data_IF_840447129923
#
_entry.id   IF_840447129923
#
_cell.length_a   1.000
_cell.length_b   1.000
_cell.length_c   1.000
_cell.angle_alpha   90.00
_cell.angle_beta   90.00
_cell.angle_gamma   90.00
#
_symmetry.space_group_name_H-M   'P 1'
#
loop_
_entity.id
_entity.type
_entity.pdbx_description
1 polymer ?
#
# COMPACT_ATOMS: atom_id res chain seq x y z
N UNK A 1 -6.58 -9.64 -8.78
CA UNK A 1 -4.94 -9.88 -9.44
C UNK A 1 -5.46 -10.13 -10.94
N UNK A 2 -4.40 -9.09 -11.21
CA UNK A 2 -4.46 -9.08 -12.68
C UNK A 2 -2.84 -9.58 -12.81
N UNK A 3 -3.50 -10.13 -14.80
CA UNK A 3 -2.28 -11.13 -15.36
C UNK A 3 -2.16 -9.65 -16.88
N UNK A 4 -0.79 -9.68 -16.58
CA UNK A 4 -0.13 -8.69 -17.78
C UNK A 4 1.00 -9.59 -17.86
N UNK A 5 0.63 -9.37 -19.57
CA UNK A 5 2.15 -9.56 -20.22
C UNK A 5 3.37 -8.58 -20.42
N UNK A 6 4.05 -8.79 -19.85
CA UNK A 6 5.16 -7.67 -20.59
C UNK A 6 6.07 -8.07 -21.88
N UNK A 7 5.88 -7.68 -23.05
CA UNK A 7 6.20 -8.12 -24.01
C UNK A 7 7.78 -7.64 -24.77
N UNK A 8 8.30 -7.15 -23.24
CA UNK A 8 10.13 -6.53 -23.67
C UNK A 8 10.63 -8.04 -22.67
N UNK A 9 10.41 -8.48 -22.03
CA UNK A 9 10.91 -9.49 -20.81
C UNK A 9 10.08 -11.24 -21.22
N UNK A 10 8.87 -10.97 -21.78
CA UNK A 10 8.29 -12.10 -22.34
C UNK A 10 7.88 -12.95 -21.25
N UNK A 11 7.56 -12.19 -20.34
CA UNK A 11 6.81 -13.13 -18.65
C UNK A 11 5.87 -12.39 -18.77
N UNK A 12 4.29 -13.06 -18.11
CA UNK A 12 3.62 -12.96 -17.59
C UNK A 12 4.13 -12.52 -16.10
N UNK A 13 3.37 -11.09 -15.55
CA UNK A 13 3.67 -10.85 -14.82
C UNK A 13 2.30 -10.70 -13.78
N UNK A 14 2.56 -10.37 -12.46
CA UNK A 14 0.74 -10.93 -11.58
C UNK A 14 1.14 -9.50 -10.97
N UNK A 15 0.25 -8.42 -11.42
CA UNK A 15 0.09 -7.24 -10.71
C UNK A 15 -1.02 -7.47 -9.54
N UNK A 16 -0.30 -7.34 -8.80
CA UNK A 16 -1.10 -7.05 -7.17
C UNK A 16 -1.63 -5.62 -6.90
N UNK A 17 -3.25 -5.78 -7.76
CA UNK A 17 -3.71 -4.16 -7.71
C UNK A 17 -3.54 -3.69 -6.10
N UNK A 18 -3.50 -2.73 -5.90
CA UNK A 18 -3.25 -1.88 -4.94
C UNK A 18 -4.67 -2.28 -3.80
N UNK A 19 -5.77 -1.81 -4.16
CA UNK A 19 -7.06 -2.74 -3.49
C UNK A 19 -7.21 -3.86 -2.66
N UNK A 20 -6.51 -4.94 -3.51
CA UNK A 20 -6.30 -6.02 -3.46
C UNK A 20 -5.25 -6.70 -2.34
N UNK A 21 -4.11 -5.79 -2.08
CA UNK A 21 -3.17 -6.13 -0.97
C UNK A 21 -3.78 -5.30 -0.19
N UNK A 22 -4.17 -3.89 -0.23
CA UNK A 22 -5.31 -3.22 1.27
C UNK A 22 -5.51 -4.26 1.78
N UNK A 23 -6.78 -5.27 1.23
CA UNK A 23 -7.56 -5.80 1.63
C UNK A 23 -6.87 -7.22 2.72
N UNK A 24 -5.61 -7.65 2.06
CA UNK A 24 -4.92 -8.64 2.93
C UNK A 24 -3.98 -8.32 3.54
N UNK A 25 -3.35 -6.79 3.51
CA UNK A 25 -3.09 -6.62 5.24
C UNK A 25 -3.92 -6.22 5.95
N UNK A 26 -5.53 -5.29 5.86
CA UNK A 26 -6.37 -5.29 6.83
C UNK A 26 -6.61 -6.89 7.17
N UNK A 27 -6.98 -7.68 6.45
CA UNK A 27 -7.52 -9.12 7.13
C UNK A 27 -6.53 -9.64 8.24
N UNK A 28 -4.31 -10.04 7.75
CA UNK A 28 -3.40 -10.53 8.08
C UNK A 28 -3.72 -9.50 9.63
N UNK A 29 -3.63 -8.24 9.91
CA UNK A 29 -3.86 -7.65 11.05
C UNK A 29 -4.63 -7.93 12.20
N UNK A 30 -6.01 -7.87 11.54
CA UNK A 30 -6.87 -8.73 12.12
C UNK A 30 -7.00 -10.24 12.74
N UNK A 31 -6.51 -11.00 11.71
CA UNK A 31 -6.18 -12.57 12.20
C UNK A 31 -4.97 -12.41 13.15
N UNK A 32 -3.78 -11.42 13.11
CA UNK A 32 -2.21 -11.74 13.43
C UNK A 32 -2.56 -10.37 14.50
N UNK A 33 -2.57 -10.29 15.72
CA UNK A 33 -2.21 -9.57 16.60
C UNK A 33 -0.82 -8.28 16.79
N UNK A 34 0.19 -9.66 16.66
CA UNK A 34 1.52 -9.47 16.84
C UNK A 34 2.55 -8.94 15.23
N UNK A 35 1.32 -9.11 14.35
CA UNK A 35 1.63 -8.57 13.17
C UNK A 35 0.78 -6.84 12.98
N UNK A 36 -0.49 -6.64 13.70
CA UNK A 36 -0.92 -6.00 13.56
C UNK A 36 0.15 -4.29 14.59
N UNK A 37 0.18 -5.31 15.41
CA UNK A 37 1.24 -4.52 16.35
C UNK A 37 2.77 -3.76 15.94
N UNK A 38 2.79 -4.53 15.15
CA UNK A 38 4.14 -4.47 14.17
C UNK A 38 3.86 -3.24 13.03
N UNK A 39 2.99 -3.67 12.90
CA UNK A 39 2.14 -2.55 11.38
C UNK A 39 2.20 -1.28 11.70
N UNK A 40 1.77 -1.13 12.98
CA UNK A 40 1.74 0.05 13.96
C UNK A 40 2.50 0.96 14.67
N UNK A 41 3.56 0.32 14.69
CA UNK A 41 4.75 0.79 15.10
C UNK A 41 5.61 1.23 13.91
N UNK A 42 6.13 -0.13 13.26
CA UNK A 42 6.88 0.24 12.35
C UNK A 42 6.12 -0.12 11.27
N UNK A 43 5.25 0.57 10.31
CA UNK A 43 4.76 0.14 9.07
C UNK A 43 5.77 -0.51 7.67
N UNK A 44 6.98 0.23 7.58
CA UNK A 44 7.51 -0.22 6.59
C UNK A 44 8.02 -1.72 6.85
N UNK A 45 8.17 -2.09 8.02
CA UNK A 45 9.30 -3.17 8.47
C UNK A 45 8.46 -4.08 8.58
N UNK A 46 7.13 -4.49 8.96
CA UNK A 46 6.16 -4.90 8.91
C UNK A 46 5.77 -5.62 6.97
N UNK A 47 5.34 -4.27 6.21
CA UNK A 47 5.38 -4.87 5.15
C UNK A 47 6.06 -5.49 4.64
N UNK A 48 7.65 -5.44 4.75
CA UNK A 48 8.85 -5.94 3.82
C UNK A 48 8.90 -7.21 4.95
N UNK A 49 8.41 -7.78 5.92
CA UNK A 49 8.51 -8.98 6.59
C UNK A 49 7.80 -9.85 6.19
N UNK A 50 6.46 -9.16 6.27
CA UNK A 50 5.19 -9.93 5.91
C UNK A 50 4.72 -10.65 4.89
N UNK A 51 5.24 -9.01 4.00
CA UNK A 51 4.78 -9.36 2.72
C UNK A 51 5.71 -9.04 1.36
N UNK A 52 7.09 -8.94 1.41
CA UNK A 52 8.07 -8.63 1.08
C UNK A 52 8.31 -6.96 0.37
N UNK A 53 7.01 -6.60 0.68
CA UNK A 53 6.75 -5.32 -0.32
C UNK A 53 8.00 -3.94 0.39
N UNK A 54 8.75 -3.50 -0.21
CA UNK A 54 9.37 -2.35 0.02
C UNK A 54 8.85 -0.84 -0.05
N UNK A 55 8.89 -0.01 1.02
CA UNK A 55 8.05 1.14 0.56
C UNK A 55 8.98 2.08 0.45
N UNK A 56 9.32 2.77 -0.50
CA UNK A 56 10.48 3.81 -1.06
C UNK A 56 11.11 4.94 0.02
N UNK A 57 12.18 5.31 0.08
CA UNK A 57 12.93 5.92 0.78
C UNK A 57 12.69 7.23 0.70
N UNK A 58 12.13 8.34 1.44
CA UNK A 58 11.24 9.62 1.21
C UNK A 58 9.95 9.42 1.13
N UNK A 59 9.04 8.85 1.24
CA UNK A 59 7.90 8.43 1.97
C UNK A 59 7.25 8.11 3.38
N UNK A 60 6.78 8.51 4.30
CA UNK A 60 6.22 8.71 5.27
C UNK A 60 5.18 7.73 5.28
N UNK A 61 5.43 6.63 5.90
CA UNK A 61 3.80 5.67 5.77
C UNK A 61 3.56 5.55 7.05
N UNK A 62 1.76 6.00 7.55
CA UNK A 62 1.66 6.22 8.51
C UNK A 62 0.37 5.10 9.13
N UNK A 63 -0.11 4.09 9.60
CA UNK A 63 -1.47 3.43 10.06
C UNK A 63 -1.69 3.98 11.22
N UNK A 64 -2.96 3.83 10.96
CA UNK A 64 -3.83 4.05 12.11
C UNK A 64 -5.18 3.11 12.04
N UNK A 65 -5.43 2.61 13.19
CA UNK A 65 -6.86 1.99 13.37
C UNK A 65 -8.05 2.63 13.90
N UNK A 66 -9.16 2.26 12.75
CA UNK A 66 -10.45 3.02 13.44
C UNK A 66 -11.12 2.05 14.32
N UNK A 67 -11.93 2.54 15.09
CA UNK A 67 -12.74 2.46 15.72
C UNK A 67 -14.06 2.68 15.63
N UNK A 68 -15.16 2.02 16.26
CA UNK A 68 -16.36 2.49 16.06
C UNK A 68 -17.24 3.33 16.38
N UNK A 69 -16.45 4.63 16.90
CA UNK A 69 -16.82 5.89 17.04
C UNK A 69 -16.02 6.72 16.53
N UNK A 70 -14.96 5.72 16.01
CA UNK A 70 -14.07 7.01 14.63
C UNK A 70 -13.53 6.70 13.50
N UNK A 71 -13.71 7.60 12.73
CA UNK A 71 -13.75 7.10 11.35
C UNK A 71 -12.45 8.46 10.87
N UNK A 72 -11.47 7.76 9.78
CA UNK A 72 -10.73 8.55 9.09
C UNK A 72 -10.89 9.06 7.67
N UNK A 73 -10.83 9.68 7.40
CA UNK A 73 -10.95 10.14 5.76
C UNK A 73 -10.04 10.43 5.20
N UNK A 74 -8.92 10.40 4.30
CA UNK A 74 -7.61 10.37 3.91
C UNK A 74 -8.09 11.52 2.38
N UNK A 75 -7.89 12.80 2.46
CA UNK A 75 -7.89 13.56 1.71
C UNK A 75 -6.45 13.40 0.74
N UNK A 76 -6.42 13.34 -0.48
CA UNK A 76 -4.92 13.34 -1.21
C UNK A 76 -4.62 14.80 -1.34
N UNK A 77 -2.82 14.59 -1.59
CA UNK A 77 -2.42 15.92 -2.08
C UNK A 77 -3.14 16.57 -3.05
N UNK A 78 -3.42 18.36 -3.14
CA UNK A 78 -3.64 18.74 -4.26
C UNK A 78 -2.83 18.68 -5.49
N UNK A 79 -3.53 17.72 -6.60
CA UNK A 79 -2.52 17.12 -7.83
C UNK A 79 -2.00 18.49 -8.37
N UNK A 80 -2.36 19.89 -8.00
CA UNK A 80 -1.60 20.93 -8.68
C UNK A 80 -0.34 21.42 -7.63
N UNK A 81 -0.40 20.88 -6.59
CA UNK A 81 0.96 21.04 -5.51
C UNK A 81 1.60 19.50 -6.00
N UNK A 82 1.78 19.25 -6.56
CA UNK A 82 2.24 17.78 -7.20
C UNK A 82 2.97 18.23 -8.39
N UNK A 83 4.12 18.81 -8.37
CA UNK A 83 4.35 19.50 -9.61
C UNK A 83 6.36 18.87 -9.66
N UNK A 84 6.20 17.08 -9.68
CA UNK A 84 7.75 16.77 -10.17
C UNK A 84 7.35 15.24 -10.42
N UNK A 85 8.02 15.56 -11.61
CA UNK A 85 8.78 14.05 -12.29
C UNK A 85 7.38 13.26 -12.99
N UNK A 86 7.52 13.42 -14.66
CA UNK A 86 6.54 12.35 -15.57
C UNK A 86 6.21 10.97 -14.62
N UNK A 87 5.57 9.95 -15.04
CA UNK A 87 5.10 8.83 -14.37
C UNK A 87 4.53 8.57 -13.07
N UNK A 88 3.32 8.61 -12.73
CA UNK A 88 2.17 7.86 -11.89
C UNK A 88 0.68 8.45 -11.60
N UNK A 89 0.58 9.81 -12.02
CA UNK A 89 -0.99 10.26 -11.84
C UNK A 89 -1.93 10.00 -12.52
N UNK A 90 -1.85 8.87 -13.27
CA UNK A 90 -2.84 7.92 -13.76
C UNK A 90 -3.51 7.12 -13.34
N UNK A 91 -3.11 6.61 -11.88
CA UNK A 91 -3.70 5.55 -10.92
C UNK A 91 -3.22 5.77 -9.74
N UNK A 92 -4.32 7.35 -9.17
CA UNK A 92 -4.85 7.27 -8.19
C UNK A 92 -6.06 7.03 -8.10
N UNK A 93 -6.58 5.61 -7.49
CA UNK A 93 -8.01 4.98 -8.20
C UNK A 93 -7.92 4.22 -8.77
#
# INVERSE_FOLDING_TARGET
MEVVFDPKIGKVVFILSLESLKIRVIKKAWTDPEFKKSLLSDPKKALQESFGLAVPEGIELKVVEETPSLYYLTIPANPEDVTDSEDNLKEVW
#
